data_IF_821609896583
#
_entry.id   IF_821609896583
#
_cell.length_a   1.000
_cell.length_b   1.000
_cell.length_c   1.000
_cell.angle_alpha   90.00
_cell.angle_beta   90.00
_cell.angle_gamma   90.00
#
_symmetry.space_group_name_H-M   'P 1'
#
loop_
_entity.id
_entity.type
_entity.pdbx_description
1 polymer ?
#
# COMPACT_ATOMS: atom_id res chain seq x y z
N UNK A 1 66.56 27.22 -26.24
CA UNK A 1 65.75 26.76 -24.30
C UNK A 1 65.23 25.51 -24.69
N UNK A 2 65.16 24.37 -23.83
CA UNK A 2 64.17 23.26 -23.88
C UNK A 2 62.66 23.78 -23.16
N UNK A 3 61.92 23.74 -23.47
CA UNK A 3 60.03 23.81 -22.70
C UNK A 3 60.79 22.73 -21.98
N UNK A 4 60.77 22.18 -20.72
CA UNK A 4 60.29 21.45 -19.81
C UNK A 4 58.78 21.43 -19.47
N UNK A 5 58.02 19.95 -20.40
CA UNK A 5 56.86 19.91 -19.98
C UNK A 5 56.53 19.77 -18.70
N UNK A 6 55.39 20.60 -17.97
CA UNK A 6 55.10 20.38 -16.68
C UNK A 6 54.23 19.21 -16.47
N UNK A 7 54.57 18.50 -15.49
CA UNK A 7 53.90 17.47 -15.25
C UNK A 7 53.39 17.45 -13.92
N UNK A 8 52.05 16.95 -13.62
CA UNK A 8 51.44 17.00 -12.65
C UNK A 8 50.38 15.53 -12.10
N UNK A 9 51.06 14.85 -11.45
CA UNK A 9 50.41 13.69 -10.92
C UNK A 9 49.47 13.81 -10.05
N UNK A 10 48.31 13.11 -10.12
CA UNK A 10 47.16 13.30 -9.56
C UNK A 10 47.57 12.17 -8.38
N UNK A 11 47.01 12.56 -7.47
CA UNK A 11 46.25 12.02 -5.70
C UNK A 11 45.29 10.96 -5.88
N UNK A 12 45.56 10.07 -6.60
CA UNK A 12 43.49 9.09 -6.58
C UNK A 12 43.43 8.79 -5.65
N UNK A 13 44.31 8.90 -3.94
CA UNK A 13 43.96 7.26 -2.96
C UNK A 13 42.82 7.68 -2.53
N UNK A 14 42.10 8.74 -1.88
CA UNK A 14 40.26 9.11 -1.61
C UNK A 14 39.96 8.62 -2.91
N UNK A 15 39.87 8.95 -3.76
CA UNK A 15 38.77 8.50 -5.11
C UNK A 15 38.86 6.97 -5.21
N UNK A 16 39.93 5.93 -4.67
CA UNK A 16 40.03 4.62 -4.98
C UNK A 16 39.50 4.11 -3.99
N UNK A 17 39.58 4.94 -2.76
CA UNK A 17 39.19 4.20 -1.56
C UNK A 17 36.87 4.72 -1.49
N UNK A 18 36.81 5.63 -2.39
CA UNK A 18 35.31 5.63 -2.49
C UNK A 18 34.75 4.80 -3.27
N UNK A 19 35.40 4.52 -4.63
CA UNK A 19 35.03 3.71 -5.75
C UNK A 19 34.95 2.10 -5.18
N UNK A 20 35.73 1.66 -4.01
CA UNK A 20 35.58 0.91 -3.52
C UNK A 20 34.61 0.30 -2.52
N UNK A 21 34.35 1.70 -2.20
CA UNK A 21 33.05 1.78 -0.80
C UNK A 21 31.87 1.45 -1.65
N UNK A 22 31.98 2.14 -3.10
CA UNK A 22 30.70 1.46 -3.97
C UNK A 22 30.45 0.71 -4.29
N UNK A 23 31.44 -0.15 -4.90
CA UNK A 23 31.60 -1.58 -5.05
C UNK A 23 30.51 -2.29 -3.77
N UNK A 24 31.29 -2.57 -2.44
CA UNK A 24 30.71 -3.00 -1.69
C UNK A 24 29.30 -2.99 -1.50
N UNK A 25 28.89 -1.84 -1.61
CA UNK A 25 27.52 -1.20 -1.38
C UNK A 25 26.95 -2.12 -2.43
N UNK A 26 27.47 -2.03 -3.71
CA UNK A 26 26.56 -3.06 -4.76
C UNK A 26 26.69 -4.87 -4.66
N UNK A 27 27.10 -4.78 -4.00
CA UNK A 27 27.59 -6.56 -3.77
C UNK A 27 26.02 -6.81 -2.36
N UNK A 28 25.99 -6.19 -1.29
CA UNK A 28 24.65 -6.26 -0.30
C UNK A 28 23.59 -5.36 -0.91
N UNK A 29 22.87 -4.67 -1.51
CA UNK A 29 22.02 -3.74 -1.20
C UNK A 29 21.21 -3.80 -0.21
N UNK A 30 20.79 -4.75 0.82
CA UNK A 30 19.58 -5.03 1.45
C UNK A 30 20.08 -3.85 2.21
N UNK A 31 20.83 -3.21 2.99
CA UNK A 31 20.57 -2.04 3.60
C UNK A 31 19.80 -0.72 2.75
N UNK A 32 19.71 -0.51 1.42
CA UNK A 32 19.34 0.35 0.51
C UNK A 32 17.88 -0.53 0.55
N UNK A 33 17.63 -1.37 0.25
CA UNK A 33 16.63 -2.25 0.34
C UNK A 33 15.50 -2.06 1.20
N UNK A 34 16.00 -2.16 2.32
CA UNK A 34 15.43 -1.45 4.01
C UNK A 34 14.98 -0.11 3.59
N UNK A 35 16.33 0.92 3.44
CA UNK A 35 15.59 1.99 3.35
C UNK A 35 14.06 2.51 2.41
N UNK A 36 14.48 1.89 0.70
CA UNK A 36 13.18 1.75 -0.01
C UNK A 36 11.85 1.68 0.90
N UNK A 37 12.12 -0.05 1.33
CA UNK A 37 11.28 -0.53 2.14
C UNK A 37 10.38 0.61 3.70
N UNK A 38 11.40 0.68 4.19
CA UNK A 38 10.69 2.24 5.02
C UNK A 38 10.19 3.20 4.47
N UNK A 39 10.35 3.73 3.34
CA UNK A 39 10.11 5.21 2.38
C UNK A 39 8.57 4.36 1.76
N UNK A 40 8.40 3.29 1.28
CA UNK A 40 7.66 2.96 1.01
C UNK A 40 5.63 2.36 1.97
N UNK A 41 6.57 2.07 3.79
CA UNK A 41 5.63 2.11 4.60
C UNK A 41 5.63 3.80 4.78
N UNK A 42 5.93 4.47 5.02
CA UNK A 42 5.75 6.22 5.05
C UNK A 42 4.86 6.72 4.03
N UNK A 43 5.11 6.46 2.57
CA UNK A 43 4.11 6.86 1.70
C UNK A 43 2.99 6.51 2.13
N UNK A 44 2.89 4.88 2.38
CA UNK A 44 1.28 4.28 2.66
C UNK A 44 0.59 5.08 3.84
N UNK A 45 1.23 4.94 4.78
CA UNK A 45 0.47 6.13 5.90
C UNK A 45 0.21 7.04 5.81
N UNK A 46 1.05 8.07 4.81
CA UNK A 46 0.74 9.54 4.65
C UNK A 46 -0.74 9.52 3.80
N UNK A 47 -0.96 8.26 2.53
CA UNK A 47 -2.14 8.20 1.87
C UNK A 47 -3.32 7.91 2.78
N UNK A 48 -2.75 6.67 4.02
CA UNK A 48 -3.97 6.14 4.73
C UNK A 48 -4.87 8.07 5.27
N UNK A 49 -3.89 8.87 5.86
CA UNK A 49 -3.86 10.06 6.43
C UNK A 49 -4.69 10.73 5.52
N UNK A 50 -4.29 10.80 4.21
CA UNK A 50 -5.16 11.92 3.39
C UNK A 50 -6.42 11.69 2.32
N UNK A 51 -6.99 9.98 2.91
CA UNK A 51 -7.64 9.37 2.76
C UNK A 51 -7.80 8.24 1.26
N UNK A 52 -6.60 8.33 0.55
CA UNK A 52 -6.16 7.80 -0.51
C UNK A 52 -5.61 8.80 -1.71
N UNK A 53 -5.41 8.21 -2.48
CA UNK A 53 -5.08 9.29 -4.10
C UNK A 53 -5.49 8.60 -5.39
N UNK A 54 -6.61 9.53 -5.64
CA UNK A 54 -7.32 11.10 -5.10
C UNK A 54 -7.70 10.81 -3.52
N UNK A 55 -8.46 11.62 -3.18
CA UNK A 55 -8.56 11.55 -2.00
C UNK A 55 -10.05 11.07 -1.59
N UNK A 56 -10.64 10.27 -0.40
CA UNK A 56 -12.25 9.65 -0.83
C UNK A 56 -13.59 10.62 -0.50
N UNK A 57 -14.33 10.64 -1.24
CA UNK A 57 -15.62 10.58 -1.15
C UNK A 57 -15.35 10.42 0.53
N UNK A 58 -16.24 11.36 1.34
CA UNK A 58 -16.49 10.95 2.86
C UNK A 58 -17.94 9.67 3.24
N UNK A 59 -17.66 8.86 3.68
CA UNK A 59 -19.02 8.18 3.82
C UNK A 59 -19.98 8.15 5.08
N UNK A 60 -21.10 8.10 4.51
CA UNK A 60 -22.18 8.77 5.49
C UNK A 60 -21.81 8.03 6.98
N UNK A 61 -21.02 6.68 6.95
CA UNK A 61 -20.97 6.66 8.38
C UNK A 61 -19.42 7.03 8.82
N UNK A 62 -18.86 7.61 7.88
CA UNK A 62 -17.37 8.43 8.17
C UNK A 62 -18.16 10.22 8.66
N UNK A 63 -18.93 10.32 8.25
CA UNK A 63 -19.57 11.43 8.36
C UNK A 63 -20.33 11.61 9.69
N UNK A 64 -21.01 10.72 10.03
CA UNK A 64 -21.77 10.55 11.27
C UNK A 64 -21.17 10.10 12.34
N UNK A 65 -19.86 9.55 12.56
CA UNK A 65 -18.57 9.65 13.89
C UNK A 65 -17.54 10.41 13.67
N UNK A 66 -17.67 11.36 13.00
CA UNK A 66 -16.81 12.41 12.49
C UNK A 66 -14.88 11.88 12.13
N UNK A 67 -14.55 10.69 11.70
CA UNK A 67 -14.12 10.15 11.24
C UNK A 67 -13.67 9.98 9.83
N UNK A 68 -12.37 9.18 9.64
CA UNK A 68 -12.22 8.70 7.90
C UNK A 68 -13.11 7.78 7.47
N UNK A 69 -12.97 7.60 5.98
CA UNK A 69 -13.89 6.54 4.98
C UNK A 69 -12.77 5.78 4.67
N UNK A 70 -11.84 5.70 4.82
CA UNK A 70 -10.46 4.58 4.31
C UNK A 70 -10.26 3.74 5.59
N UNK A 71 -10.28 4.62 6.66
CA UNK A 71 -10.26 4.01 7.83
C UNK A 71 -11.22 4.15 9.18
N UNK A 72 -11.73 2.93 9.44
CA UNK A 72 -12.21 2.63 10.52
C UNK A 72 -12.21 2.24 12.14
N UNK A 73 -11.28 1.50 12.34
CA UNK A 73 -10.39 1.01 12.98
C UNK A 73 -9.52 1.09 13.07
N UNK A 74 -8.38 1.72 11.74
CA UNK A 74 -7.53 1.33 11.72
C UNK A 74 -6.86 0.16 11.43
N UNK A 75 -7.50 -0.93 10.97
CA UNK A 75 -7.13 -2.85 11.21
C UNK A 75 -6.46 -2.54 9.82
N UNK A 76 -6.94 -2.01 8.88
CA UNK A 76 -6.07 -2.24 7.46
C UNK A 76 -4.72 -1.79 7.29
N UNK A 77 -4.70 -0.27 7.84
CA UNK A 77 -3.19 0.08 8.37
C UNK A 77 -2.62 -0.06 8.80
N UNK A 78 -2.76 -0.85 10.39
CA UNK A 78 -1.79 -1.87 11.20
C UNK A 78 -1.37 -3.24 11.11
N UNK A 79 -2.08 -3.70 10.08
CA UNK A 79 -2.18 -4.79 9.05
C UNK A 79 -1.09 -4.58 7.59
N UNK A 80 -0.56 -3.60 8.19
CA UNK A 80 0.65 -3.38 6.69
C UNK A 80 2.25 -3.52 6.66
N UNK A 81 2.60 -4.36 6.55
CA UNK A 81 3.88 -4.82 6.80
C UNK A 81 4.70 -4.96 5.67
N UNK A 82 6.34 -4.76 5.95
CA UNK A 82 7.06 -4.59 4.69
C UNK A 82 8.19 -6.03 5.13
N UNK A 83 8.96 -5.77 3.97
CA UNK A 83 10.06 -6.93 3.96
C UNK A 83 10.98 -6.56 2.94
N UNK A 84 11.97 -6.97 2.89
CA UNK A 84 13.65 -6.81 1.83
C UNK A 84 14.09 -7.77 1.85
N UNK A 85 15.05 -8.18 0.77
CA UNK A 85 16.36 -8.80 0.88
C UNK A 85 17.11 -7.73 -0.29
N UNK A 86 18.70 -8.36 -0.82
CA UNK A 86 19.27 -7.77 -1.43
C UNK A 86 18.81 -6.94 -2.81
N UNK A 87 18.07 -7.60 -3.19
CA UNK A 87 17.36 -7.16 -4.75
C UNK A 87 16.32 -6.54 -4.84
N UNK A 88 15.19 -6.71 -4.01
CA UNK A 88 13.82 -6.45 -3.62
C UNK A 88 13.30 -5.77 -2.23
N UNK A 89 12.16 -4.89 -2.56
CA UNK A 89 11.57 -4.23 -1.54
C UNK A 89 10.06 -5.00 -1.09
N UNK A 90 9.42 -5.19 -0.28
CA UNK A 90 7.99 -5.82 -0.83
C UNK A 90 7.26 -4.81 0.37
N UNK A 91 5.86 -4.37 0.20
CA UNK A 91 5.04 -4.07 0.88
C UNK A 91 3.51 -4.86 0.84
N UNK A 92 2.64 -4.64 1.64
CA UNK A 92 1.58 -5.74 1.64
C UNK A 92 0.88 -6.10 2.82
N UNK A 93 -0.16 -6.90 2.88
CA UNK A 93 -0.99 -7.58 3.97
C UNK A 93 -1.71 -8.16 3.55
N UNK A 94 -1.81 -9.38 4.95
CA UNK A 94 -2.78 -10.46 4.25
C UNK A 94 -4.45 -10.46 4.74
N UNK A 95 -4.64 -9.10 5.11
CA UNK A 95 -5.92 -8.84 5.26
C UNK A 95 -7.17 -9.12 3.89
N UNK A 96 -7.83 -9.92 4.28
CA UNK A 96 -8.30 -10.60 2.87
C UNK A 96 -9.40 -9.25 2.21
N UNK A 97 -9.91 -8.49 2.49
CA UNK A 97 -10.73 -7.21 1.66
C UNK A 97 -9.70 -6.20 1.19
N UNK A 98 -8.62 -6.29 1.67
CA UNK A 98 -7.43 -5.23 1.15
C UNK A 98 -6.96 -5.53 -0.40
N UNK A 99 -7.32 -6.34 -0.93
CA UNK A 99 -6.96 -6.20 -2.48
C UNK A 99 -8.21 -5.58 -3.01
N UNK A 100 -9.25 -5.93 -2.69
CA UNK A 100 -10.91 -5.27 -3.02
C UNK A 100 -10.59 -3.55 -3.03
N UNK A 101 -10.45 -3.19 -1.79
CA UNK A 101 -9.74 -1.78 -1.76
C UNK A 101 -9.12 -1.14 -2.25
N UNK A 102 -7.47 -1.46 -2.66
CA UNK A 102 -6.63 -1.66 -3.36
C UNK A 102 -6.88 -1.62 -4.61
N UNK A 103 -7.64 -2.20 -5.38
CA UNK A 103 -7.57 -2.49 -6.40
C UNK A 103 -9.29 -2.73 -7.66
N UNK A 104 -9.99 -2.21 -6.40
CA UNK A 104 -11.43 -2.47 -6.74
C UNK A 104 -12.03 -3.27 -6.91
N UNK A 105 -13.28 -3.45 -7.90
CA UNK A 105 -13.51 -5.20 -8.30
C UNK A 105 -15.41 -5.11 -8.33
N UNK A 106 -15.49 -6.43 -8.59
CA UNK A 106 -17.04 -6.97 -8.43
C UNK A 106 -17.07 -7.99 -7.58
N UNK A 107 -18.25 -7.94 -6.49
CA UNK A 107 -18.58 -8.42 -5.35
C UNK A 107 -20.21 -9.18 -5.91
N UNK A 108 -19.99 -10.52 -6.18
CA UNK A 108 -21.07 -11.44 -6.43
C UNK A 108 -21.73 -12.09 -5.20
N UNK A 109 -22.61 -11.44 -4.91
CA UNK A 109 -23.38 -11.79 -3.39
C UNK A 109 -25.13 -13.31 -4.54
N UNK A 110 -24.75 -14.38 -4.37
CA UNK A 110 -25.36 -15.39 -5.05
C UNK A 110 -26.26 -16.29 -3.99
N UNK A 111 -27.13 -16.81 -4.13
CA UNK A 111 -27.89 -17.93 -3.44
C UNK A 111 -27.85 -17.50 -1.82
N UNK A 112 -28.05 -15.95 -1.54
CA UNK A 112 -28.25 -15.99 -0.22
C UNK A 112 -30.32 -16.07 0.37
N UNK A 113 -30.53 -16.97 1.18
CA UNK A 113 -31.81 -16.45 1.84
C UNK A 113 -31.68 -15.40 3.33
N UNK A 114 -32.71 -14.56 2.63
CA UNK A 114 -33.35 -14.02 3.61
C UNK A 114 -34.29 -14.15 4.88
N UNK A 115 -34.49 -13.80 6.04
CA UNK A 115 -35.15 -14.59 6.94
C UNK A 115 -35.97 -13.73 7.56
N UNK A 116 -37.26 -14.24 7.89
CA UNK A 116 -38.37 -13.07 8.13
C UNK A 116 -39.21 -13.69 9.08
N UNK A 117 -40.07 -12.72 9.90
CA UNK A 117 -41.53 -13.50 10.21
C UNK A 117 -42.69 -13.60 9.42
N UNK A 118 -43.48 -14.53 9.67
CA UNK A 118 -44.35 -14.93 9.27
C UNK A 118 -45.61 -15.08 10.25
N UNK A 119 -46.53 -13.78 10.57
CA UNK A 119 -48.18 -13.57 11.40
C UNK A 119 -48.66 -14.93 11.29
N UNK A 120 -49.77 -15.30 12.23
CA UNK A 120 -50.26 -16.76 12.38
C UNK A 120 -51.39 -16.40 11.36
N UNK A 121 -52.08 -15.48 10.70
CA UNK A 121 -52.70 -15.15 9.35
C UNK A 121 -51.83 -15.34 8.26
N UNK A 122 -50.69 -15.58 8.32
CA UNK A 122 -50.05 -15.88 7.08
C UNK A 122 -49.14 -14.79 5.90
N UNK A 123 -49.38 -13.22 6.94
CA UNK A 123 -49.03 -12.05 6.73
C UNK A 123 -47.57 -12.20 6.83
N UNK A 124 -46.44 -11.83 5.81
CA UNK A 124 -45.26 -11.75 5.78
C UNK A 124 -44.52 -10.34 6.09
N UNK A 125 -43.67 -10.40 7.42
CA UNK A 125 -43.32 -8.95 8.03
C UNK A 125 -42.15 -8.22 7.29
N UNK A 126 -42.25 -7.20 6.95
CA UNK A 126 -41.38 -6.22 6.00
C UNK A 126 -39.95 -5.92 6.58
N UNK A 127 -39.98 -6.93 7.88
CA UNK A 127 -38.11 -6.60 8.66
C UNK A 127 -37.73 -7.52 8.08
N UNK A 128 -36.45 -7.78 7.73
CA UNK A 128 -35.72 -8.81 7.67
C UNK A 128 -35.04 -8.96 9.29
N UNK A 129 -34.98 -10.36 9.89
CA UNK A 129 -34.45 -10.82 11.24
C UNK A 129 -33.64 -11.76 10.73
N UNK A 130 -33.08 -11.98 11.87
CA UNK A 130 -32.05 -13.10 12.20
C UNK A 130 -32.28 -14.72 11.83
N UNK A 131 -31.73 -15.48 11.71
CA UNK A 131 -32.33 -17.10 10.94
C UNK A 131 -32.88 -17.67 12.63
N UNK A 132 -32.52 -17.31 13.65
CA UNK A 132 -32.93 -17.64 14.56
C UNK A 132 -34.33 -17.29 15.62
N UNK A 133 -34.62 -16.49 14.73
CA UNK A 133 -35.70 -15.83 15.10
C UNK A 133 -36.44 -15.47 14.07
N UNK A 134 -36.89 -16.31 12.70
CA UNK A 134 -37.43 -16.23 11.80
C UNK A 134 -38.49 -17.50 11.73
N UNK A 135 -39.47 -17.55 11.22
CA UNK A 135 -40.31 -18.95 10.69
C UNK A 135 -40.46 -18.85 9.41
N UNK A 136 -39.73 -17.89 8.51
CA UNK A 136 -40.42 -17.73 7.17
C UNK A 136 -38.24 -17.79 6.57
N UNK A 137 -38.47 -18.17 5.15
CA UNK A 137 -37.35 -17.72 4.65
C UNK A 137 -37.79 -17.31 3.47
N UNK A 138 -36.58 -16.83 2.00
CA UNK A 138 -36.52 -16.34 1.02
C UNK A 138 -35.65 -16.42 0.26
N UNK A 139 -35.55 -16.94 -0.69
CA UNK A 139 -34.30 -16.73 -1.46
C UNK A 139 -34.75 -15.67 -2.00
N UNK A 140 -33.02 -14.39 -1.70
CA UNK A 140 -32.33 -13.38 -2.02
C UNK A 140 -32.25 -13.03 -3.46
N UNK A 141 -32.52 -12.26 -4.53
CA UNK A 141 -31.95 -12.07 -5.63
C UNK A 141 -30.52 -11.69 -5.77
N UNK A 142 -29.94 -12.47 -6.48
CA UNK A 142 -28.73 -12.19 -6.94
C UNK A 142 -28.06 -10.85 -7.27
N UNK A 143 -27.11 -10.68 -6.60
CA UNK A 143 -27.01 -9.11 -6.46
C UNK A 143 -25.28 -8.95 -6.71
N UNK A 144 -24.59 -8.21 -7.78
CA UNK A 144 -23.37 -7.75 -7.69
C UNK A 144 -23.01 -6.38 -7.53
N UNK A 145 -22.49 -6.22 -6.54
CA UNK A 145 -22.00 -4.36 -6.39
C UNK A 145 -20.88 -4.35 -6.71
N UNK A 146 -20.71 -3.28 -7.13
CA UNK A 146 -19.04 -2.74 -7.94
C UNK A 146 -18.47 -1.79 -7.04
N UNK A 147 -17.44 -1.94 -6.45
CA UNK A 147 -16.07 -1.76 -5.60
C UNK A 147 -15.64 -0.65 -6.53
N UNK A 148 -15.30 0.83 -6.46
CA UNK A 148 -14.46 1.45 -7.06
C UNK A 148 -12.98 1.11 -6.60
N UNK A 149 -11.95 1.32 -7.07
CA UNK A 149 -10.65 1.23 -6.67
C UNK A 149 -10.56 2.27 -5.80
N UNK A 150 -9.61 1.89 -4.70
CA UNK A 150 -9.46 2.51 -3.13
C UNK A 150 -8.11 2.58 -2.97
N UNK A 151 -7.21 2.56 -3.58
CA UNK A 151 -5.91 2.68 -3.21
C UNK A 151 -5.13 3.52 -2.34
N UNK A 152 -4.05 2.50 -1.36
CA UNK A 152 -3.57 2.79 -0.25
C UNK A 152 -2.21 2.89 -0.29
N UNK A 153 -1.40 1.92 -0.99
CA UNK A 153 -0.48 1.54 -1.55
C UNK A 153 0.22 2.69 -2.51
N UNK A 154 1.49 3.13 -2.46
CA UNK A 154 2.35 4.15 -3.03
C UNK A 154 2.53 2.67 -4.37
N UNK A 155 1.76 1.73 -4.93
CA UNK A 155 2.33 1.16 -6.05
C UNK A 155 0.28 0.92 -6.57
N UNK A 156 0.67 1.27 -7.58
CA UNK A 156 -0.63 1.01 -8.55
C UNK A 156 -1.36 -0.67 -8.91
N UNK A 157 -1.91 -1.17 -9.09
CA UNK A 157 -2.79 -2.81 -9.34
C UNK A 157 -1.48 -3.10 -10.32
N UNK A 158 -1.28 -2.38 -11.45
CA UNK A 158 0.23 -2.78 -12.50
C UNK A 158 1.42 -2.56 -12.23
N UNK A 159 1.86 -2.21 -10.66
CA UNK A 159 2.99 -2.21 -10.38
C UNK A 159 3.60 -0.56 -11.03
N UNK A 160 3.22 -0.03 -11.07
CA UNK A 160 3.28 1.51 -11.22
C UNK A 160 3.64 2.26 -10.02
N UNK A 161 4.24 3.11 -9.74
CA UNK A 161 4.51 3.36 -8.00
C UNK A 161 3.64 4.78 -8.45
N UNK A 162 3.36 5.51 -7.49
CA UNK A 162 2.82 6.91 -7.14
C UNK A 162 3.26 7.70 -7.52
N UNK A 163 2.95 8.91 -8.72
CA UNK A 163 3.74 9.68 -8.58
C UNK A 163 4.44 10.68 -7.44
N UNK A 164 5.73 11.49 -7.83
CA UNK A 164 6.39 11.71 -6.48
C UNK A 164 7.87 10.59 -5.84
N UNK A 165 6.91 9.24 -5.79
CA UNK A 165 7.43 7.85 -4.93
C UNK A 165 8.70 7.50 -5.55
N UNK A 166 8.65 7.66 -7.04
CA UNK A 166 9.52 7.17 -7.71
C UNK A 166 10.80 7.94 -7.23
N UNK A 167 10.93 9.11 -6.84
CA UNK A 167 11.93 10.44 -6.98
C UNK A 167 12.20 10.20 -5.12
N UNK A 168 11.88 9.73 -4.59
CA UNK A 168 12.14 9.59 -3.29
C UNK A 168 12.65 8.64 -2.38
N UNK A 169 12.29 7.62 -3.77
CA UNK A 169 13.41 6.22 -3.76
C UNK A 169 14.11 6.07 -4.61
N UNK A 170 14.54 7.45 -5.55
CA UNK A 170 15.71 7.16 -6.09
C UNK A 170 16.86 8.53 -4.98
N UNK A 171 16.26 9.39 -4.62
CA UNK A 171 17.23 10.06 -3.61
C UNK A 171 17.14 9.32 -2.56
N UNK A 172 16.65 8.39 -1.90
CA UNK A 172 17.40 7.28 -0.94
C UNK A 172 18.26 6.23 -1.23
N UNK A 173 18.35 5.82 -2.60
CA UNK A 173 19.45 5.28 -3.15
C UNK A 173 20.64 6.25 -3.39
N UNK A 174 20.53 6.98 -4.23
CA UNK A 174 21.77 8.18 -3.79
C UNK A 174 22.38 8.76 -2.67
N UNK A 175 21.43 8.94 -1.70
CA UNK A 175 21.68 8.50 -0.52
C UNK A 175 22.45 7.56 0.33
N UNK A 176 22.34 7.02 0.08
CA UNK A 176 22.72 5.48 0.51
C UNK A 176 24.31 4.93 -0.19
N UNK A 177 24.41 5.48 -1.98
CA UNK A 177 25.61 5.44 -2.07
C UNK A 177 27.01 6.67 -2.37
N UNK A 178 25.94 7.69 -1.88
CA UNK A 178 26.67 8.75 -1.30
C UNK A 178 27.59 8.35 0.15
N UNK A 179 27.21 7.98 1.26
CA UNK A 179 27.26 7.28 2.06
C UNK A 179 28.44 6.48 2.24
N UNK A 180 28.04 5.38 1.36
CA UNK A 180 28.89 4.20 1.16
C UNK A 180 30.25 4.89 0.12
N UNK A 181 30.38 5.73 -0.52
CA UNK A 181 31.83 6.52 -1.29
C UNK A 181 32.13 7.14 0.29
N UNK A 182 31.54 7.53 1.11
CA UNK A 182 32.31 8.70 2.08
C UNK A 182 32.72 7.64 3.24
N UNK A 183 32.66 5.97 3.38
CA UNK A 183 33.24 5.60 4.43
C UNK A 183 34.76 4.95 4.03
#
# INVERSE_FOLDING_TARGET
MKQNMMQLTVRDGPLRLALKGLAAAGTDMTPLMRAIAGTLATETAVNFEEEGRPPWVPSLAAQKRDGMTLSDTGHLRRSITTDCDAHSAVIGTNVEYARIHQMGGKVERKNREVYFKQGKDGTIGRRFVKKAHSNFAQAARDHTAEYPARPYLPVSADGTLQDGVEQKLLDSALKYLQNAARR
#
